data_IF_787622301943
#
_entry.id   IF_787622301943
#
_cell.length_a   1.000
_cell.length_b   1.000
_cell.length_c   1.000
_cell.angle_alpha   90.00
_cell.angle_beta   90.00
_cell.angle_gamma   90.00
#
_symmetry.space_group_name_H-M   'P 1'
#
loop_
_entity.id
_entity.type
_entity.pdbx_description
1 polymer ?
#
# COMPACT_ATOMS: atom_id res chain seq x y z
N UNK A 1 -11.37 5.24 -30.42
CA UNK A 1 -10.61 4.37 -28.96
C UNK A 1 -11.99 4.22 -27.98
N UNK A 2 -11.76 2.97 -27.94
CA UNK A 2 -12.83 2.73 -26.70
C UNK A 2 -11.89 3.44 -24.94
N UNK A 3 -12.33 4.99 -24.45
CA UNK A 3 -11.85 5.03 -23.46
C UNK A 3 -11.56 4.54 -22.29
N UNK A 4 -10.44 4.06 -21.89
CA UNK A 4 -10.00 3.20 -20.94
C UNK A 4 -10.62 3.93 -19.19
N UNK A 5 -10.69 3.47 -18.56
CA UNK A 5 -11.61 3.34 -17.63
C UNK A 5 -10.73 3.50 -16.78
N UNK A 6 -10.57 4.96 -15.97
CA UNK A 6 -9.62 5.34 -14.76
C UNK A 6 -9.73 4.83 -13.56
N UNK A 7 -8.40 4.40 -13.03
CA UNK A 7 -8.15 3.99 -10.97
C UNK A 7 -7.18 4.84 -10.97
N UNK A 8 -7.87 4.91 -9.80
CA UNK A 8 -7.01 5.43 -8.40
C UNK A 8 -6.10 4.04 -8.04
N UNK A 9 -4.71 4.19 -7.48
CA UNK A 9 -3.87 2.86 -6.65
C UNK A 9 -3.61 3.71 -5.75
N UNK A 10 -3.71 3.13 -4.30
CA UNK A 10 -3.40 4.10 -3.23
C UNK A 10 -1.35 2.91 -3.37
N UNK A 11 -0.28 3.39 -3.63
CA UNK A 11 0.25 3.13 -4.12
C UNK A 11 1.80 3.90 -2.93
N UNK A 12 1.90 2.52 -2.23
CA UNK A 12 2.61 2.82 -0.74
C UNK A 12 3.95 2.40 -0.78
N UNK A 13 4.55 1.69 -2.14
CA UNK A 13 5.74 1.59 -2.38
C UNK A 13 6.24 0.48 -1.97
N UNK A 14 5.36 0.22 -1.39
CA UNK A 14 5.47 -1.79 -0.87
C UNK A 14 5.00 -2.89 -2.09
N UNK A 15 5.86 -4.19 -1.80
CA UNK A 15 5.50 -4.91 -2.99
C UNK A 15 3.51 -5.50 -2.85
N UNK A 16 3.17 -5.58 -2.31
CA UNK A 16 1.77 -5.35 -2.40
C UNK A 16 1.13 -4.55 -3.23
N UNK A 17 1.57 -3.03 -3.16
CA UNK A 17 0.62 -1.86 -3.60
C UNK A 17 1.16 -1.90 -5.49
N UNK A 18 2.77 -2.45 -5.35
CA UNK A 18 3.36 -2.58 -7.02
C UNK A 18 2.33 -3.79 -7.49
N UNK A 19 1.96 -4.70 -6.90
CA UNK A 19 1.25 -5.45 -7.64
C UNK A 19 0.06 -5.29 -7.68
N UNK A 20 -0.92 -4.42 -7.28
CA UNK A 20 -1.77 -3.92 -7.57
C UNK A 20 -1.76 -2.93 -8.67
N UNK A 21 -0.98 -2.36 -8.78
CA UNK A 21 -0.43 -1.23 -9.79
C UNK A 21 -0.39 -1.82 -11.18
N UNK A 22 0.23 -2.73 -11.38
CA UNK A 22 0.27 -3.88 -12.54
C UNK A 22 0.28 -4.36 -13.30
N UNK A 23 -1.01 -4.96 -11.93
CA UNK A 23 -1.94 -5.55 -12.34
C UNK A 23 -3.30 -5.13 -13.13
N UNK A 24 -3.85 -3.20 -12.26
CA UNK A 24 -4.54 -2.51 -12.67
C UNK A 24 -4.02 -2.23 -14.00
N UNK A 25 -2.77 -1.46 -14.48
CA UNK A 25 -2.38 -1.67 -15.32
C UNK A 25 -2.42 -2.83 -17.02
N UNK A 26 -2.07 -3.79 -16.73
CA UNK A 26 -2.33 -5.05 -17.35
C UNK A 26 -4.01 -5.28 -17.73
N UNK A 27 -4.63 -5.10 -17.00
CA UNK A 27 -6.25 -4.93 -16.91
C UNK A 27 -7.08 -3.88 -17.97
N UNK A 28 -5.79 -2.84 -18.15
CA UNK A 28 -5.94 -2.06 -19.09
C UNK A 28 -6.65 -0.75 -18.77
N UNK A 29 -6.53 -0.64 -17.30
CA UNK A 29 -6.69 0.80 -16.60
C UNK A 29 -6.30 1.58 -17.35
N UNK A 30 -6.98 2.97 -17.25
CA UNK A 30 -5.80 4.29 -17.05
C UNK A 30 -5.47 5.00 -15.72
N UNK A 31 -4.36 4.09 -15.17
CA UNK A 31 -3.75 4.02 -13.66
C UNK A 31 -3.13 5.38 -13.34
N UNK A 32 -3.88 5.43 -12.16
CA UNK A 32 -3.61 6.93 -11.31
C UNK A 32 -3.02 6.46 -9.99
N UNK A 33 -1.15 6.44 -9.79
CA UNK A 33 -1.42 6.77 -8.26
C UNK A 33 -1.17 7.83 -7.34
N UNK A 34 -1.55 7.32 -6.02
CA UNK A 34 -1.53 8.10 -5.00
C UNK A 34 -0.37 7.81 -3.74
N UNK A 35 0.50 8.33 -3.37
CA UNK A 35 1.07 8.04 -1.80
C UNK A 35 1.18 8.87 -0.87
N UNK A 36 1.46 8.46 0.27
CA UNK A 36 1.34 9.24 1.20
C UNK A 36 2.50 9.21 2.65
N UNK A 37 2.96 11.15 2.88
CA UNK A 37 3.79 10.96 3.60
C UNK A 37 2.92 11.91 4.71
N UNK A 38 3.01 10.69 5.78
CA UNK A 38 2.15 10.87 6.95
C UNK A 38 2.97 10.98 8.21
N UNK A 39 4.45 10.78 8.34
CA UNK A 39 5.35 11.68 9.14
C UNK A 39 5.57 9.83 9.33
N UNK A 40 5.92 9.06 8.40
CA UNK A 40 6.47 7.76 8.93
C UNK A 40 7.73 7.69 9.13
N UNK A 41 8.47 7.07 9.69
CA UNK A 41 10.09 6.73 9.58
C UNK A 41 10.54 6.47 8.49
N UNK A 42 9.63 5.32 7.91
CA UNK A 42 10.15 4.86 6.49
C UNK A 42 9.83 5.70 5.40
N UNK A 43 10.16 6.97 5.49
CA UNK A 43 10.45 8.02 4.26
C UNK A 43 10.32 7.75 3.17
N UNK A 44 11.27 6.56 2.60
CA UNK A 44 11.77 5.48 1.55
C UNK A 44 10.73 5.23 0.71
N UNK A 45 9.54 4.70 1.45
CA UNK A 45 8.50 4.36 0.59
C UNK A 45 7.80 5.05 0.00
N UNK A 46 7.97 6.37 -0.08
CA UNK A 46 7.51 7.30 -1.09
C UNK A 46 8.31 7.59 -2.17
N UNK A 47 9.55 7.80 -2.24
CA UNK A 47 10.79 7.40 -3.14
C UNK A 47 10.69 6.33 -3.63
N UNK A 48 10.31 5.05 -3.77
CA UNK A 48 9.85 3.47 -3.80
C UNK A 48 8.46 3.78 -4.83
N UNK A 49 7.60 4.33 -4.35
CA UNK A 49 6.34 4.60 -4.99
C UNK A 49 6.53 5.44 -6.02
N UNK A 50 7.27 6.38 -5.71
CA UNK A 50 7.91 7.69 -7.04
C UNK A 50 8.72 6.79 -8.53
N UNK A 51 9.23 5.54 -8.18
CA UNK A 51 10.02 4.81 -9.00
C UNK A 51 9.70 3.73 -9.60
N UNK A 52 8.37 3.20 -8.72
CA UNK A 52 7.55 2.21 -9.18
C UNK A 52 6.58 3.03 -10.32
N UNK A 53 6.18 4.28 -9.96
CA UNK A 53 5.04 4.83 -10.91
C UNK A 53 5.67 5.40 -12.11
N UNK A 54 7.27 5.95 -12.15
CA UNK A 54 7.32 6.10 -13.20
C UNK A 54 7.90 5.15 -14.35
N UNK A 55 8.48 3.88 -13.64
CA UNK A 55 8.73 2.65 -14.43
C UNK A 55 7.37 1.93 -14.88
N UNK A 56 6.22 2.59 -14.64
CA UNK A 56 4.66 1.96 -14.83
C UNK A 56 4.05 2.76 -16.26
N UNK A 57 5.34 4.10 -16.20
CA UNK A 57 4.63 5.07 -17.27
C UNK A 57 3.43 5.56 -16.64
N UNK A 58 2.85 6.13 -15.30
CA UNK A 58 2.09 6.61 -14.50
C UNK A 58 1.64 7.82 -14.13
N UNK A 59 1.22 8.66 -14.04
CA UNK A 59 0.89 9.63 -12.97
C UNK A 59 1.30 9.36 -11.37
N UNK A 60 1.59 10.18 -10.60
CA UNK A 60 1.64 10.21 -9.36
C UNK A 60 1.19 11.34 -8.70
N UNK A 61 0.37 11.73 -7.31
CA UNK A 61 0.15 12.53 -6.54
C UNK A 61 0.73 12.22 -5.39
N UNK A 62 1.56 12.82 -4.96
CA UNK A 62 2.44 12.48 -3.49
C UNK A 62 1.74 13.68 -1.88
N UNK A 63 0.90 12.79 -1.08
CA UNK A 63 0.01 13.95 -0.33
C UNK A 63 0.88 14.09 0.49
N UNK A 64 1.27 15.45 1.48
CA UNK A 64 1.28 15.66 2.03
C UNK A 64 0.18 15.71 3.81
N UNK A 65 0.39 14.68 4.36
CA UNK A 65 0.02 14.30 5.75
C UNK A 65 0.89 14.30 7.11
N UNK A 66 1.90 14.85 6.98
CA UNK A 66 2.95 15.13 7.92
C UNK A 66 2.85 15.48 9.29
N UNK A 67 1.98 16.00 9.28
CA UNK A 67 1.00 16.84 10.68
C UNK A 67 0.29 15.64 11.13
N UNK A 68 0.08 14.46 10.77
CA UNK A 68 -0.82 13.09 11.47
C UNK A 68 0.17 12.57 12.13
N UNK A 69 1.47 13.39 12.07
CA UNK A 69 2.61 12.50 13.31
C UNK A 69 2.13 12.97 14.77
N UNK A 70 1.68 14.05 14.64
CA UNK A 70 0.95 14.78 16.12
C UNK A 70 0.18 13.57 16.87
N UNK A 71 -0.47 13.40 15.94
CA UNK A 71 -1.64 12.56 16.15
C UNK A 71 -1.38 11.02 17.18
N UNK A 72 -0.50 10.80 16.15
CA UNK A 72 0.35 9.29 15.98
C UNK A 72 1.15 9.07 16.97
N UNK A 73 2.12 10.16 17.39
CA UNK A 73 3.14 10.35 18.76
C UNK A 73 2.64 9.37 19.74
N UNK A 74 3.57 8.91 20.34
CA UNK A 74 3.09 7.78 21.61
C UNK A 74 2.42 6.95 21.30
N UNK A 75 1.96 6.82 19.93
CA UNK A 75 0.65 5.68 19.80
C UNK A 75 1.29 4.82 18.70
N UNK A 76 2.30 4.91 18.11
CA UNK A 76 2.93 3.71 16.96
C UNK A 76 4.27 4.08 16.85
N UNK A 77 4.95 3.05 16.92
CA UNK A 77 6.32 2.71 16.22
C UNK A 77 6.71 3.06 14.84
N UNK A 78 6.01 3.25 14.40
CA UNK A 78 5.93 3.71 12.62
C UNK A 78 6.30 4.87 12.57
N UNK A 79 6.09 5.71 13.41
CA UNK A 79 6.24 7.54 13.19
C UNK A 79 6.81 8.03 14.84
N UNK A 80 6.60 7.00 15.77
CA UNK A 80 7.56 7.58 16.93
C UNK A 80 8.40 7.07 17.02
N UNK A 81 9.86 7.49 17.11
CA UNK A 81 11.23 6.64 17.45
C UNK A 81 11.35 6.26 19.36
N UNK A 82 10.43 7.08 19.67
CA UNK A 82 10.67 6.90 21.43
C UNK A 82 9.90 5.29 21.61
N UNK A 83 9.09 4.73 20.53
CA UNK A 83 8.23 3.95 20.62
C UNK A 83 9.34 2.34 20.61
N UNK A 84 9.19 1.53 21.10
CA UNK A 84 10.64 0.39 20.67
C UNK A 84 9.14 -0.95 20.25
N UNK A 85 10.47 -0.59 18.52
CA UNK A 85 9.47 -1.43 17.77
C UNK A 85 9.19 -3.17 18.15
N UNK A 86 7.86 -3.67 17.68
CA UNK A 86 8.39 -5.20 18.22
C UNK A 86 8.30 -5.64 16.63
N UNK A 87 8.35 -7.29 17.24
CA UNK A 87 8.18 -8.26 15.75
C UNK A 87 7.23 -9.31 15.92
N UNK A 88 6.26 -8.60 16.59
CA UNK A 88 5.09 -9.49 16.28
C UNK A 88 4.21 -8.03 15.65
N UNK A 89 2.53 -8.85 15.28
CA UNK A 89 1.67 -7.72 15.12
C UNK A 89 1.18 -7.37 16.38
N UNK A 90 1.93 -6.60 17.33
CA UNK A 90 1.08 -5.84 18.63
C UNK A 90 0.60 -4.35 18.21
N UNK A 91 0.19 -4.08 18.77
CA UNK A 91 -0.34 -2.89 18.69
C UNK A 91 0.47 -1.52 18.42
N UNK A 92 2.19 -1.22 19.11
CA UNK A 92 2.99 -0.73 18.46
C UNK A 92 3.24 -0.27 16.87
N UNK A 93 2.90 -1.30 16.42
CA UNK A 93 3.07 -1.33 14.80
C UNK A 93 1.71 -0.89 14.19
N UNK A 94 0.43 -0.60 14.60
CA UNK A 94 -0.67 -0.40 14.35
C UNK A 94 -0.93 1.07 14.11
N UNK A 95 -1.02 1.89 12.60
CA UNK A 95 -1.17 3.51 12.67
C UNK A 95 -2.74 3.40 12.68
N UNK A 96 -2.82 3.95 13.81
CA UNK A 96 -4.71 3.59 14.02
C UNK A 96 -5.45 4.22 12.54
N UNK A 97 -6.44 3.39 12.15
CA UNK A 97 -7.67 3.79 10.79
C UNK A 97 -6.92 4.47 9.90
N UNK A 98 -5.48 4.25 9.55
CA UNK A 98 -4.54 4.96 8.62
C UNK A 98 -5.41 4.61 6.85
N UNK A 99 -5.88 3.35 6.52
CA UNK A 99 -6.49 3.49 5.43
C UNK A 99 -7.36 3.75 5.03
N UNK A 100 -8.36 4.61 6.10
CA UNK A 100 -9.78 5.24 6.51
C UNK A 100 -9.25 6.81 6.06
N UNK A 101 -8.46 7.52 6.36
CA UNK A 101 -7.50 8.69 6.30
C UNK A 101 -6.87 8.31 4.52
N UNK A 102 -6.20 7.68 4.13
CA UNK A 102 -5.85 7.56 3.16
C UNK A 102 -7.49 7.00 2.00
N UNK A 103 -7.97 6.10 2.18
CA UNK A 103 -9.01 6.00 0.82
C UNK A 103 -9.71 7.05 1.03
N UNK A 104 -10.59 8.52 2.20
CA UNK A 104 -11.02 9.60 2.06
C UNK A 104 -10.38 10.53 1.26
N UNK A 105 -9.22 10.55 1.37
CA UNK A 105 -8.30 11.56 0.30
C UNK A 105 -8.37 10.99 -1.29
N UNK A 106 -8.62 9.58 -1.13
CA UNK A 106 -8.30 9.05 -2.64
C UNK A 106 -10.02 8.69 -3.31
N UNK A 107 -11.11 8.79 -2.30
CA UNK A 107 -12.27 9.01 -2.93
C UNK A 107 -12.01 10.61 -3.48
N UNK A 108 -11.76 11.68 -2.71
CA UNK A 108 -11.21 13.43 -3.16
C UNK A 108 -10.67 13.07 -4.84
N UNK A 109 -9.79 12.36 -4.83
CA UNK A 109 -9.16 12.31 -5.98
C UNK A 109 -9.78 11.85 -7.42
N UNK A 110 -10.18 10.58 -6.58
CA UNK A 110 -11.34 10.03 -8.16
C UNK A 110 -12.24 10.98 -8.50
N UNK A 111 -13.14 11.27 -7.23
CA UNK A 111 -13.87 12.53 -7.78
C UNK A 111 -13.66 13.38 -8.88
N UNK A 112 -12.08 13.87 -8.44
CA UNK A 112 -11.41 15.05 -9.43
C UNK A 112 -11.57 14.71 -10.47
N UNK A 113 -10.88 13.68 -10.77
CA UNK A 113 -10.50 13.19 -12.28
C UNK A 113 -11.37 12.36 -12.69
N UNK A 114 -12.50 12.07 -12.47
CA UNK A 114 -13.79 11.59 -12.73
C UNK A 114 -13.42 9.76 -12.85
N UNK A 115 -12.81 9.24 -11.86
CA UNK A 115 -12.33 7.87 -11.87
C UNK A 115 -13.67 7.30 -10.96
N UNK A 116 -13.99 5.78 -11.32
CA UNK A 116 -15.25 5.18 -10.39
C UNK A 116 -14.32 4.04 -9.78
N UNK A 117 -13.23 3.78 -9.85
CA UNK A 117 -12.28 2.68 -9.23
C UNK A 117 -10.86 3.27 -8.47
N UNK A 118 -10.97 2.43 -7.02
CA UNK A 118 -9.91 3.12 -6.31
C UNK A 118 -9.04 1.46 -5.89
N UNK A 119 -8.21 0.94 -5.99
CA UNK A 119 -7.67 0.32 -5.61
C UNK A 119 -6.53 0.45 -4.34
N UNK A 120 -6.34 -0.93 -3.50
CA UNK A 120 -5.48 -0.26 -2.51
C UNK A 120 -4.96 -1.88 -2.37
N UNK A 121 -3.00 -2.50 -1.94
CA UNK A 121 -2.50 -3.45 -1.29
C UNK A 121 -3.05 -4.50 -0.11
N UNK A 122 -4.27 -3.80 0.34
CA UNK A 122 -4.50 -5.16 1.59
C UNK A 122 -4.37 -6.45 1.17
N UNK A 123 -3.83 -7.46 2.00
CA UNK A 123 -3.21 -8.72 2.14
C UNK A 123 -4.41 -9.48 2.92
N UNK A 124 -5.04 -10.82 2.85
CA UNK A 124 -5.71 -11.40 3.75
C UNK A 124 -4.77 -11.97 4.80
N UNK A 125 -3.35 -11.84 4.86
CA UNK A 125 -2.75 -11.91 6.76
C UNK A 125 -2.90 -10.59 6.81
N UNK A 126 -3.11 -9.49 6.46
CA UNK A 126 -3.01 -8.32 6.95
C UNK A 126 -4.64 -7.99 7.64
N UNK A 127 -5.34 -8.57 7.17
CA UNK A 127 -7.21 -8.65 7.49
C UNK A 127 -7.31 -8.78 9.23
N UNK A 128 -6.50 -9.87 9.75
CA UNK A 128 -6.33 -10.83 10.90
C UNK A 128 -5.93 -9.81 11.90
N UNK A 129 -4.83 -8.85 11.49
CA UNK A 129 -4.33 -7.97 12.57
C UNK A 129 -5.22 -6.37 12.35
N UNK A 130 -5.20 -6.22 11.24
CA UNK A 130 -5.41 -4.75 11.09
C UNK A 130 -6.82 -4.58 10.22
N UNK A 131 -7.81 -4.02 11.55
CA UNK A 131 -9.32 -4.49 11.27
C UNK A 131 -9.49 -3.13 9.65
N UNK A 132 -9.21 -2.27 9.19
CA UNK A 132 -9.03 -1.56 8.65
C UNK A 132 -8.34 -1.70 6.67
N UNK A 133 -8.13 -3.06 6.95
CA UNK A 133 -7.76 -3.86 5.90
C UNK A 133 -9.21 -5.23 5.35
N UNK A 134 -9.92 -5.17 6.59
CA UNK A 134 -10.61 -6.28 5.79
C UNK A 134 -11.54 -6.08 5.40
N UNK A 135 -12.52 -6.54 4.70
CA UNK A 135 -13.63 -6.40 3.73
C UNK A 135 -14.68 -6.25 4.04
N UNK A 136 -15.30 -6.31 4.60
CA UNK A 136 -16.67 -5.61 6.08
C UNK A 136 -16.15 -3.97 6.07
N UNK A 137 -15.16 -3.70 6.40
CA UNK A 137 -14.33 -2.15 6.72
C UNK A 137 -14.11 -1.93 4.72
N UNK A 138 -13.59 -2.13 3.71
CA UNK A 138 -13.64 -1.28 2.69
C UNK A 138 -15.21 -1.20 1.87
N UNK A 139 -16.08 -2.38 2.32
CA UNK A 139 -17.76 -2.63 1.74
C UNK A 139 -18.00 -1.19 2.22
N UNK A 140 -18.14 -0.96 3.78
CA UNK A 140 -18.61 -0.11 4.37
C UNK A 140 -18.26 1.23 4.29
N UNK A 141 -16.87 1.24 3.81
CA UNK A 141 -16.78 2.39 3.66
C UNK A 141 -16.75 3.49 2.25
N UNK A 142 -16.77 2.16 1.15
CA UNK A 142 -17.37 2.90 -0.31
C UNK A 142 -18.92 2.74 -0.26
N UNK A 143 -19.53 2.07 0.81
CA UNK A 143 -20.99 2.55 0.71
C UNK A 143 -20.99 4.11 1.35
N UNK A 144 -20.35 4.49 2.48
CA UNK A 144 -20.09 5.85 2.67
C UNK A 144 -20.08 6.76 2.34
N UNK A 145 -18.61 6.41 0.90
CA UNK A 145 -18.20 7.66 0.19
C UNK A 145 -19.16 7.64 -1.28
N UNK A 146 -19.86 6.66 -1.00
CA UNK A 146 -21.08 6.68 -2.87
C UNK A 146 -22.24 7.66 -1.72
N UNK A 147 -22.54 7.50 -0.44
CA UNK A 147 -23.39 8.52 -0.04
C UNK A 147 -23.09 10.11 0.52
N UNK A 148 -21.77 9.72 0.64
CA UNK A 148 -21.35 11.21 0.54
C UNK A 148 -20.38 11.79 -0.46
N UNK A 149 -21.06 11.49 -2.03
CA UNK A 149 -20.15 12.13 -3.14
C UNK A 149 -21.39 12.18 -4.10
N UNK A 150 -22.42 11.41 -3.90
CA UNK A 150 -23.57 11.06 -4.69
C UNK A 150 -22.72 10.60 -5.60
N UNK A 151 -21.85 9.89 -5.99
CA UNK A 151 -20.86 9.03 -7.05
C UNK A 151 -20.93 7.70 -6.85
N UNK A 152 -21.31 6.88 -8.56
CA UNK A 152 -20.56 5.31 -8.24
C UNK A 152 -19.22 5.06 -8.29
N UNK A 153 -18.72 5.07 -6.96
CA UNK A 153 -17.62 4.30 -6.54
C UNK A 153 -17.31 2.70 -6.48
N UNK A 154 -16.15 2.29 -6.94
CA UNK A 154 -16.06 1.28 -6.44
C UNK A 154 -14.28 0.46 -5.44
N UNK A 155 -14.92 0.64 -4.68
CA UNK A 155 -13.21 0.53 -3.72
C UNK A 155 -12.66 -1.07 -3.35
N UNK A 156 -11.49 -1.53 -3.85
CA UNK A 156 -11.25 -2.59 -3.83
C UNK A 156 -9.82 -2.98 -3.40
N UNK A 157 -9.44 -4.04 -2.71
CA UNK A 157 -8.34 -4.90 -2.26
C UNK A 157 -8.63 -6.31 -2.79
N UNK A 158 -7.92 -6.36 -4.23
CA UNK A 158 -7.86 -7.02 -5.31
C UNK A 158 -7.26 -8.58 -5.13
N UNK A 159 -6.57 -8.47 -3.91
CA UNK A 159 -5.68 -9.86 -3.04
C UNK A 159 -5.84 -9.87 -1.82
N UNK A 160 -7.00 -9.16 -1.56
CA UNK A 160 -7.30 -9.72 0.05
C UNK A 160 -7.40 -11.04 0.72
N UNK A 161 -7.65 -12.14 -0.42
CA UNK A 161 -8.22 -13.10 -0.07
C UNK A 161 -6.74 -14.09 -1.29
N UNK A 162 -6.08 -13.56 -1.45
CA UNK A 162 -4.99 -14.55 -1.83
C UNK A 162 -3.76 -14.09 -1.51
N UNK A 163 -3.16 -15.32 -0.98
CA UNK A 163 -1.94 -15.71 -0.15
C UNK A 163 -0.95 -14.28 -0.57
N UNK A 164 -0.01 -14.28 0.32
CA UNK A 164 1.01 -13.18 -0.64
C UNK A 164 2.34 -13.64 -1.13
N UNK A 165 2.19 -15.21 -1.28
CA UNK A 165 3.54 -15.91 -2.20
C UNK A 165 2.95 -15.98 -3.51
N UNK A 166 1.70 -15.79 -3.60
CA UNK A 166 0.87 -15.74 -4.95
C UNK A 166 1.10 -14.74 -5.60
N UNK A 167 0.43 -13.70 -4.72
CA UNK A 167 0.73 -12.47 -5.03
C UNK A 167 2.16 -11.74 -5.59
N UNK A 168 3.81 -12.09 -5.09
CA UNK A 168 4.32 -12.17 -4.97
C UNK A 168 4.98 -13.12 -6.72
N UNK A 169 4.23 -14.47 -7.00
CA UNK A 169 4.08 -15.28 -8.27
C UNK A 169 3.37 -14.01 -9.58
N UNK A 170 2.58 -13.63 -9.33
CA UNK A 170 1.64 -13.00 -9.93
C UNK A 170 2.53 -11.66 -10.27
N UNK A 171 2.60 -10.93 -9.14
CA UNK A 171 4.20 -9.57 -9.73
C UNK A 171 5.13 -9.96 -10.34
N UNK A 172 5.71 -11.41 -10.52
CA UNK A 172 6.97 -12.01 -11.18
C UNK A 172 6.42 -11.70 -12.89
N UNK A 173 5.04 -12.48 -12.88
CA UNK A 173 5.05 -12.56 -14.01
C UNK A 173 4.35 -11.16 -14.68
N UNK A 174 3.86 -10.41 -13.91
CA UNK A 174 3.68 -8.85 -14.46
C UNK A 174 4.88 -7.93 -14.76
N UNK A 175 6.20 -8.34 -14.43
CA UNK A 175 7.58 -7.55 -14.47
C UNK A 175 7.36 -6.46 -13.18
N UNK A 176 6.96 -6.60 -12.25
CA UNK A 176 6.65 -5.73 -10.98
C UNK A 176 8.26 -5.94 -10.53
N UNK A 177 8.81 -4.60 -10.76
CA UNK A 177 10.09 -4.27 -10.65
C UNK A 177 10.29 -4.37 -8.72
N UNK A 178 10.72 -5.62 -8.01
CA UNK A 178 10.29 -5.45 -6.63
C UNK A 178 12.01 -5.33 -6.00
N UNK A 179 13.15 -5.20 -6.90
CA UNK A 179 14.09 -4.46 -6.42
C UNK A 179 13.48 -2.85 -6.25
N UNK A 180 12.55 -2.64 -6.59
CA UNK A 180 12.43 -0.82 -6.17
C UNK A 180 11.36 -0.61 -5.51
N UNK A 181 10.88 -1.51 -4.59
CA UNK A 181 9.84 -1.81 -3.88
C UNK A 181 10.55 -2.05 -2.21
N UNK A 182 10.39 -1.20 -0.92
CA UNK A 182 10.44 -0.76 0.30
C UNK A 182 9.41 -2.05 1.25
N UNK A 183 9.81 -2.19 1.86
CA UNK A 183 8.94 -2.91 2.92
C UNK A 183 9.59 -2.57 3.98
N UNK A 184 10.86 -2.44 4.90
CA UNK A 184 11.26 -2.40 6.32
C UNK A 184 10.91 -0.98 6.95
N UNK A 185 10.70 -1.15 8.03
CA UNK A 185 9.62 0.07 8.48
C UNK A 185 10.84 0.90 9.01
N UNK A 186 12.56 0.86 9.06
CA UNK A 186 12.76 1.34 9.51
C UNK A 186 13.81 2.45 8.02
N UNK A 187 13.95 3.46 8.11
CA UNK A 187 14.81 4.26 7.75
C UNK A 187 16.25 4.04 7.04
N UNK A 188 16.51 2.51 7.17
CA UNK A 188 18.00 2.17 7.18
C UNK A 188 18.40 2.30 5.14
N UNK A 189 19.83 2.03 4.89
CA UNK A 189 20.35 2.01 3.59
C UNK A 189 19.58 1.10 2.90
N UNK A 190 19.84 -0.19 3.60
CA UNK A 190 18.93 -1.85 3.37
C UNK A 190 17.83 -2.08 4.33
N UNK A 191 17.11 -3.26 3.81
CA UNK A 191 16.49 -3.54 4.47
C UNK A 191 16.62 -4.45 6.02
N UNK A 192 16.25 -4.12 7.33
CA UNK A 192 16.71 -4.60 8.64
C UNK A 192 16.63 -6.17 8.70
N UNK A 193 15.61 -6.81 8.22
CA UNK A 193 15.61 -7.94 7.81
C UNK A 193 14.96 -8.89 9.28
N UNK A 194 14.74 -7.64 9.77
CA UNK A 194 14.18 -8.12 11.14
C UNK A 194 12.69 -7.91 11.59
N UNK A 195 12.18 -6.82 11.19
CA UNK A 195 11.29 -6.19 11.99
C UNK A 195 10.20 -7.06 11.35
N UNK A 196 8.81 -6.80 11.50
CA UNK A 196 7.83 -7.83 11.04
C UNK A 196 7.55 -7.78 9.52
N UNK A 197 7.48 -6.71 9.10
CA UNK A 197 7.30 -6.79 7.28
C UNK A 197 8.80 -6.96 6.48
N UNK A 198 10.18 -6.93 7.06
CA UNK A 198 11.34 -7.67 6.30
C UNK A 198 10.75 -9.38 6.73
N UNK A 199 10.40 -9.84 7.66
CA UNK A 199 9.84 -11.36 7.82
C UNK A 199 8.69 -11.70 7.37
N UNK A 200 8.01 -11.03 6.83
CA UNK A 200 6.80 -11.89 5.79
C UNK A 200 7.69 -11.06 4.90
N UNK A 201 7.51 -10.20 4.10
CA UNK A 201 8.49 -10.25 2.77
C UNK A 201 9.46 -11.35 2.23
N UNK A 202 10.05 -11.72 3.17
CA UNK A 202 11.25 -12.90 2.97
C UNK A 202 10.34 -14.41 3.28
N UNK A 203 9.61 -14.32 3.84
CA UNK A 203 8.31 -15.63 3.56
C UNK A 203 7.49 -15.35 2.63
N UNK A 204 7.46 -14.32 2.19
CA UNK A 204 6.52 -14.58 0.82
C UNK A 204 7.22 -14.87 -0.46
N UNK A 205 8.79 -14.53 -0.69
CA UNK A 205 9.57 -15.00 -1.24
C UNK A 205 10.32 -16.36 -1.26
N UNK A 206 10.12 -16.66 -0.10
CA UNK A 206 10.57 -18.50 0.02
C UNK A 206 9.29 -19.14 -0.28
N UNK A 207 7.96 -18.62 0.56
CA UNK A 207 7.05 -19.39 -0.15
C UNK A 207 6.38 -19.12 -1.91
N UNK A 208 6.92 -18.52 -2.24
CA UNK A 208 6.97 -18.41 -3.95
C UNK A 208 7.67 -19.09 -4.78
N UNK A 209 9.23 -19.60 -3.88
CA UNK A 209 9.65 -20.13 -4.87
C UNK A 209 10.85 -19.41 -5.53
N UNK A 210 10.92 -17.74 -5.09
CA UNK A 210 11.33 -16.88 -5.91
C UNK A 210 12.72 -16.05 -5.21
N UNK A 211 13.65 -15.79 -5.77
CA UNK A 211 14.31 -14.76 -4.83
C UNK A 211 14.39 -13.54 -4.33
N UNK A 212 14.18 -12.72 -3.75
CA UNK A 212 14.03 -11.85 -2.81
C UNK A 212 15.14 -10.61 -3.81
N UNK A 213 14.70 -9.71 -4.57
CA UNK A 213 15.72 -8.80 -5.17
C UNK A 213 16.10 -7.85 -4.40
N UNK A 214 16.04 -7.72 -3.02
CA UNK A 214 16.40 -6.03 -2.38
C UNK A 214 17.38 -7.15 -1.49
N UNK A 215 18.34 -6.48 -1.05
CA UNK A 215 19.46 -6.37 0.07
C UNK A 215 18.80 -6.33 1.67
N UNK A 216 19.00 -7.30 2.33
CA UNK A 216 18.84 -6.37 3.79
C UNK A 216 20.30 -6.22 4.33
N UNK A 217 20.33 -6.22 5.55
CA UNK A 217 21.38 -5.85 6.71
C UNK A 217 21.91 -7.91 7.30
N UNK A 218 22.67 -7.83 7.28
CA UNK A 218 23.02 -9.14 7.79
C UNK A 218 22.60 -9.35 9.34
#
# INVERSE_FOLDING_TARGET
>A
MVKRAKCIIVLSGGPDSAVVAYWAKNKGYDVYGLTFNYGQISIKEVGCARKIAAKLSIPIKIIDLSSLKDIFAGVTSLVDENIQMTTDFSQPIIVPFRNAIFLSVAVAYAISINSKYIFYGAQGSDAQHYPDCRKEFYNSFEQTARLGTNEELEIEAPFSNVPKSETIKLGTKLGVPFHLTWSCYLNLPKHCGKCESCINRKNAFNQSGLTDPTESVE
#
